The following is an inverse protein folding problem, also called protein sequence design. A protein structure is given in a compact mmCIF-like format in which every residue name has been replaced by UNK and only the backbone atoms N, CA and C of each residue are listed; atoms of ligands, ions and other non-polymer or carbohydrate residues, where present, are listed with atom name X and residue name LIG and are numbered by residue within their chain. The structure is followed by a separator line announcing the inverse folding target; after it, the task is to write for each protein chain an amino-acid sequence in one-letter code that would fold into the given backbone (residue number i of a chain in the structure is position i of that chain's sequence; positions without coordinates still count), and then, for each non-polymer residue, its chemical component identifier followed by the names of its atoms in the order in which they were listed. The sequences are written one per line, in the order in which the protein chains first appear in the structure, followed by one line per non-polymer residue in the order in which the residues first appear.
data_IF_174310966888
#
_entry.id   IF_174310966888
#
_cell.length_a   1.000
_cell.length_b   1.000
_cell.length_c   1.000
_cell.angle_alpha   90.00
_cell.angle_beta   90.00
_cell.angle_gamma   90.00
#
_symmetry.space_group_name_H-M   'P 1'
#
loop_
_entity.id
_entity.type
_entity.pdbx_description
1 polymer ?
#
# COMPACT_ATOMS: atom_id res chain seq x y z
N UNK A 1 8.20 -1.80 18.07
CA UNK A 1 7.11 -2.36 17.64
C UNK A 1 6.60 -1.94 16.35
N UNK A 2 6.78 -0.64 16.22
CA UNK A 2 6.01 0.03 14.64
C UNK A 2 6.71 -0.65 13.30
N UNK A 3 7.77 -0.39 13.46
CA UNK A 3 8.34 -1.26 12.27
C UNK A 3 7.93 -2.42 11.63
N UNK A 4 7.58 -3.12 12.75
CA UNK A 4 6.82 -4.39 12.10
C UNK A 4 5.63 -4.65 11.54
N UNK A 5 4.62 -3.82 11.88
CA UNK A 5 3.65 -3.15 11.67
C UNK A 5 3.52 -2.63 10.27
N UNK A 6 4.23 -1.63 9.84
CA UNK A 6 4.55 -0.87 8.79
C UNK A 6 4.92 -1.71 7.65
N UNK A 7 6.11 -3.11 7.75
CA UNK A 7 6.00 -3.49 6.84
C UNK A 7 5.23 -4.85 6.33
N UNK A 8 4.09 -5.38 7.48
CA UNK A 8 3.83 -6.00 7.08
C UNK A 8 2.19 -5.05 6.25
N UNK A 9 1.79 -3.76 6.80
CA UNK A 9 0.97 -2.89 5.65
C UNK A 9 1.56 -2.96 4.54
N UNK A 10 2.92 -2.60 4.27
CA UNK A 10 3.30 -2.78 3.04
C UNK A 10 3.53 -3.46 1.88
N UNK A 11 3.54 -5.04 2.67
CA UNK A 11 3.71 -6.09 1.52
C UNK A 11 2.14 -6.64 1.21
N UNK A 12 1.29 -6.22 2.03
CA UNK A 12 0.01 -6.49 1.78
C UNK A 12 -0.69 -5.40 1.01
N UNK A 13 -0.27 -4.45 1.05
CA UNK A 13 -1.01 -3.33 0.01
C UNK A 13 -0.08 -3.52 -1.73
N UNK A 14 1.14 -4.49 -1.34
CA UNK A 14 2.18 -4.47 -2.56
C UNK A 14 0.80 -5.69 -3.34
N UNK A 15 0.87 -6.60 -2.34
CA UNK A 15 -0.02 -8.21 -3.07
C UNK A 15 -1.57 -7.43 -3.38
N UNK A 16 -2.65 -6.75 -2.78
CA UNK A 16 -3.46 -6.07 -2.71
C UNK A 16 -3.52 -5.60 -4.53
N UNK A 17 -2.59 -4.57 -4.57
CA UNK A 17 -2.60 -3.87 -5.58
C UNK A 17 -1.78 -5.13 -6.71
N UNK A 18 -1.52 -5.81 -6.85
CA UNK A 18 -1.26 -6.79 -8.30
C UNK A 18 -2.32 -7.52 -8.06
N UNK A 19 -3.08 -7.97 -7.30
CA UNK A 19 -4.00 -8.61 -7.53
C UNK A 19 -4.94 -7.75 -8.41
N UNK A 20 -5.08 -6.19 -8.02
CA UNK A 20 -5.91 -5.45 -8.35
C UNK A 20 -5.92 -4.84 -10.63
N UNK A 21 -4.54 -5.41 -9.84
CA UNK A 21 -3.96 -4.83 -11.15
C UNK A 21 -4.71 -5.93 -12.36
N UNK A 22 -4.44 -7.91 -12.19
CA UNK A 22 -4.70 -8.22 -12.64
C UNK A 22 -6.13 -8.27 -12.29
N UNK A 23 -6.77 -8.24 -11.60
CA UNK A 23 -8.40 -7.86 -11.97
C UNK A 23 -9.13 -6.93 -12.83
N UNK A 24 -8.02 -5.85 -13.64
CA UNK A 24 -8.50 -4.59 -14.31
C UNK A 24 -8.07 -5.47 -15.44
N UNK A 25 -6.86 -5.29 -15.36
CA UNK A 25 -6.43 -5.85 -16.84
C UNK A 25 -6.52 -7.32 -17.76
N UNK A 26 -6.72 -8.45 -16.82
CA UNK A 26 -6.55 -9.63 -16.92
C UNK A 26 -5.50 -10.12 -17.36
N UNK A 27 -5.08 -11.33 -17.94
CA UNK A 27 -4.13 -11.85 -17.98
C UNK A 27 -5.00 -12.99 -19.15
N UNK A 28 -4.96 -13.18 -20.51
CA UNK A 28 -5.55 -13.65 -21.33
C UNK A 28 -4.54 -15.16 -21.30
N UNK A 29 -3.21 -15.05 -21.33
CA UNK A 29 -2.03 -16.14 -20.90
C UNK A 29 -2.37 -17.28 -20.20
N UNK A 30 -3.05 -16.77 -18.83
CA UNK A 30 -3.20 -17.05 -17.81
C UNK A 30 -4.55 -17.71 -17.68
N UNK A 31 -5.44 -17.62 -19.16
CA UNK A 31 -7.19 -17.58 -18.46
C UNK A 31 -7.77 -16.81 -17.24
N UNK A 32 -6.77 -15.66 -17.22
CA UNK A 32 -7.53 -14.90 -15.81
C UNK A 32 -8.31 -14.15 -17.13
N UNK A 33 -9.34 -13.93 -16.58
CA UNK A 33 -10.53 -12.76 -17.44
C UNK A 33 -10.74 -11.42 -16.63
N UNK A 34 -10.72 -10.30 -16.82
CA UNK A 34 -11.09 -9.08 -15.92
C UNK A 34 -12.14 -9.31 -15.16
N UNK A 35 -12.03 -9.23 -14.12
CA UNK A 35 -13.43 -9.74 -13.06
C UNK A 35 -13.97 -8.47 -13.07
N UNK A 36 -13.51 -7.28 -12.98
CA UNK A 36 -13.96 -5.80 -12.96
C UNK A 36 -14.68 -5.69 -14.25
N UNK A 37 -14.86 -6.42 -15.16
CA UNK A 37 -15.73 -6.06 -16.02
C UNK A 37 -17.34 -6.45 -16.07
N UNK A 38 -17.20 -7.48 -15.15
CA UNK A 38 -18.30 -8.04 -14.73
C UNK A 38 -19.46 -7.22 -13.66
N UNK A 39 -18.09 -6.91 -13.07
CA UNK A 39 -18.31 -6.50 -11.43
C UNK A 39 -17.89 -5.34 -11.02
N UNK A 40 -18.19 -4.38 -11.88
CA UNK A 40 -17.90 -3.19 -12.11
C UNK A 40 -17.72 -1.81 -10.75
N UNK A 41 -18.85 -2.37 -10.31
CA UNK A 41 -19.62 -1.24 -8.93
C UNK A 41 -18.30 -1.37 -7.91
N UNK A 42 -18.41 -2.76 -7.87
CA UNK A 42 -17.54 -3.36 -6.77
C UNK A 42 -16.38 -3.13 -6.80
N UNK A 43 -15.93 -3.25 -8.28
CA UNK A 43 -14.35 -2.63 -8.62
C UNK A 43 -13.67 -1.34 -8.02
N UNK A 44 -14.94 -0.67 -8.87
CA UNK A 44 -14.15 0.94 -8.02
C UNK A 44 -14.46 1.17 -6.22
N UNK A 45 -15.52 0.66 -5.94
CA UNK A 45 -15.00 0.50 -4.42
C UNK A 45 -14.40 0.00 -3.53
N UNK A 46 -14.12 -0.93 -4.20
CA UNK A 46 -12.47 -2.12 -3.45
C UNK A 46 -11.71 -1.13 -3.81
N UNK A 47 -11.37 -0.37 -5.08
CA UNK A 47 -10.22 0.35 -5.39
C UNK A 47 -10.20 1.93 -4.65
N UNK A 48 -10.88 2.35 -4.27
CA UNK A 48 -11.49 3.15 -3.20
C UNK A 48 -10.95 2.96 -2.28
N UNK A 49 -11.24 1.60 -1.34
CA UNK A 49 -11.01 1.07 -0.01
C UNK A 49 -9.42 0.90 -0.11
N UNK A 50 -8.92 0.48 -1.21
CA UNK A 50 -7.38 -0.29 -1.12
C UNK A 50 -6.73 1.10 -1.55
N UNK A 51 -7.14 2.44 -2.41
CA UNK A 51 -6.64 3.51 -2.04
C UNK A 51 -6.53 4.28 -0.71
N UNK A 52 -7.56 4.21 0.09
CA UNK A 52 -7.62 4.61 1.49
C UNK A 52 -6.76 3.88 2.24
N UNK A 53 -6.46 2.65 2.12
CA UNK A 53 -5.47 1.69 2.64
C UNK A 53 -3.92 2.25 2.48
N UNK A 54 -3.75 2.27 1.70
CA UNK A 54 -2.28 3.16 0.74
C UNK A 54 -1.75 4.36 1.34
N UNK A 55 -2.95 4.81 1.79
CA UNK A 55 -2.73 6.76 2.27
C UNK A 55 -2.52 6.81 3.70
N UNK A 56 -3.43 5.68 4.57
CA UNK A 56 -2.72 5.34 5.91
C UNK A 56 -1.85 4.42 6.32
N UNK A 57 -1.25 3.87 5.42
CA UNK A 57 0.34 3.68 5.37
C UNK A 57 1.10 4.67 4.88
N UNK A 58 1.48 5.52 4.18
CA UNK A 58 1.31 6.72 3.56
C UNK A 58 1.53 7.76 5.16
N UNK A 59 0.49 7.93 6.14
CA UNK A 59 0.49 8.85 6.94
C UNK A 59 1.24 7.96 7.93
N UNK A 60 1.45 7.17 8.26
CA UNK A 60 1.81 5.96 9.28
C UNK A 60 3.33 6.40 9.19
N UNK A 61 4.05 5.82 8.10
CA UNK A 61 4.78 6.30 7.42
C UNK A 61 6.13 7.89 7.99
N UNK A 62 4.91 8.96 7.78
CA UNK A 62 5.41 9.58 8.09
C UNK A 62 5.48 10.19 9.43
N UNK A 63 4.31 9.53 10.04
CA UNK A 63 4.71 9.99 11.62
C UNK A 63 5.35 9.06 12.13
N UNK A 64 6.18 7.67 11.67
CA UNK A 64 7.32 7.41 12.09
C UNK A 64 8.90 8.32 11.76
N UNK A 65 8.53 8.57 10.65
CA UNK A 65 9.81 9.67 9.99
C UNK A 65 10.05 10.63 11.56
N UNK A 66 8.62 11.41 11.57
CA UNK A 66 8.73 12.45 12.45
C UNK A 66 8.87 11.97 14.17
N UNK A 67 8.26 11.04 14.26
CA UNK A 67 9.03 10.59 15.61
C UNK A 67 10.67 10.07 15.61
N UNK A 68 10.71 9.85 14.65
CA UNK A 68 12.36 9.35 14.65
C UNK A 68 13.86 10.50 14.15
N UNK A 69 12.89 11.41 13.74
CA UNK A 69 13.86 13.13 13.61
C UNK A 69 13.27 13.66 14.82
N UNK A 70 12.02 14.04 15.62
CA UNK A 70 12.18 14.42 17.06
C UNK A 70 12.80 13.94 17.88
N UNK A 71 12.94 12.33 17.64
CA UNK A 71 13.45 11.61 18.89
C UNK A 71 14.91 11.47 18.62
N UNK A 72 15.66 11.39 17.33
CA UNK A 72 16.98 11.52 17.39
C UNK A 72 17.70 12.73 17.63
N UNK A 73 18.56 12.74 19.25
CA UNK A 73 19.61 13.71 19.43
C UNK A 73 20.09 14.21 18.34
N UNK A 74 19.79 15.21 17.64
CA UNK A 74 20.48 16.19 16.39
C UNK A 74 21.71 15.73 16.16
N UNK A 75 22.10 14.62 15.81
CA UNK A 75 23.90 14.51 15.93
C UNK A 75 24.03 13.27 14.81
N UNK A 76 23.54 12.67 14.47
CA UNK A 76 23.51 11.66 13.43
C UNK A 76 22.72 11.37 11.71
N UNK A 77 21.98 12.60 11.57
CA UNK A 77 22.00 12.96 10.17
C UNK A 77 22.50 14.60 10.07
N UNK A 78 23.67 14.13 10.35
CA UNK A 78 24.77 15.51 9.48
C UNK A 78 26.09 15.01 9.02
N UNK A 79 26.36 13.88 9.36
CA UNK A 79 27.37 13.29 8.38
C UNK A 79 27.78 11.29 9.10
N UNK A 80 27.85 11.03 8.45
CA UNK A 80 29.03 9.92 8.55
C UNK A 80 28.22 8.72 9.43
#
# INVERSE_FOLDING_TARGET
MSQVIMVLLATGAATAASMAELGKNGNLHTRWNPICNKFGSFCNRGGVSLVSSFVGVALMLALNLLSAAATSPRGIVAGQ
#
